data_IF_868323584184
#
_entry.id   IF_868323584184
#
_cell.length_a   1.000
_cell.length_b   1.000
_cell.length_c   1.000
_cell.angle_alpha   90.00
_cell.angle_beta   90.00
_cell.angle_gamma   90.00
#
_symmetry.space_group_name_H-M   'P 1'
#
loop_
_entity.id
_entity.type
_entity.pdbx_description
1 polymer ?
#
# COMPACT_ATOMS: atom_id res chain seq x y z
N UNK A 1 5.95 -16.60 -74.64
CA UNK A 1 6.14 -16.60 -73.24
C UNK A 1 5.12 -15.89 -72.40
N UNK A 2 3.92 -16.41 -71.60
CA UNK A 2 3.02 -15.96 -71.41
C UNK A 2 3.40 -15.53 -69.98
N UNK A 3 3.18 -14.39 -69.64
CA UNK A 3 3.70 -14.13 -67.53
C UNK A 3 2.21 -14.39 -67.43
N UNK A 4 1.99 -15.11 -66.50
CA UNK A 4 1.13 -15.28 -65.39
C UNK A 4 0.73 -14.39 -64.61
N UNK A 5 -0.36 -13.06 -64.68
CA UNK A 5 -0.17 -12.43 -63.66
C UNK A 5 -1.28 -12.96 -62.49
N UNK A 6 -1.34 -14.04 -62.48
CA UNK A 6 -2.33 -14.91 -61.40
C UNK A 6 -1.85 -15.31 -59.89
N UNK A 7 0.00 -15.86 -60.80
CA UNK A 7 0.64 -16.18 -59.48
C UNK A 7 1.49 -15.19 -58.40
N UNK A 8 1.66 -14.06 -59.28
CA UNK A 8 2.06 -12.99 -58.00
C UNK A 8 0.97 -12.38 -57.22
N UNK A 9 -0.35 -12.25 -57.60
CA UNK A 9 -1.36 -11.57 -56.62
C UNK A 9 -1.97 -12.90 -55.44
N UNK A 10 -1.32 -14.24 -55.99
CA UNK A 10 -1.48 -15.10 -54.91
C UNK A 10 -0.25 -15.14 -53.76
N UNK A 11 0.92 -15.05 -54.62
CA UNK A 11 2.50 -14.17 -53.21
C UNK A 11 2.04 -12.81 -52.31
N UNK A 12 1.37 -12.40 -53.15
CA UNK A 12 1.00 -11.06 -52.22
C UNK A 12 -0.16 -11.41 -51.15
N UNK A 13 -0.81 -12.02 -50.73
CA UNK A 13 -1.60 -12.56 -50.15
C UNK A 13 -1.47 -12.99 -49.31
N UNK A 14 -0.97 -14.27 -49.59
CA UNK A 14 -0.04 -15.04 -48.95
C UNK A 14 1.06 -14.51 -47.57
N UNK A 15 1.41 -13.53 -48.42
CA UNK A 15 2.40 -12.30 -47.60
C UNK A 15 1.82 -11.41 -46.47
N UNK A 16 0.07 -11.31 -46.86
CA UNK A 16 -0.41 -10.03 -46.14
C UNK A 16 -0.87 -11.11 -45.20
N UNK A 17 -1.27 -12.35 -45.40
CA UNK A 17 -1.73 -13.14 -44.18
C UNK A 17 -0.69 -13.52 -43.50
N UNK A 18 0.45 -13.72 -43.35
CA UNK A 18 1.56 -13.73 -42.73
C UNK A 18 1.76 -12.66 -41.89
N UNK A 19 1.42 -11.56 -42.09
CA UNK A 19 1.57 -10.26 -41.05
C UNK A 19 0.50 -10.32 -40.44
N UNK A 20 -0.68 -10.87 -40.27
CA UNK A 20 -1.69 -10.20 -39.84
C UNK A 20 -1.58 -11.05 -38.19
N UNK A 21 -0.54 -12.25 -38.33
CA UNK A 21 -0.34 -13.17 -36.95
C UNK A 21 0.45 -12.62 -35.54
N UNK A 22 0.70 -10.82 -35.67
CA UNK A 22 1.41 -10.02 -34.76
C UNK A 22 0.36 -10.43 -33.31
N UNK A 23 0.93 -11.53 -32.41
CA UNK A 23 0.52 -11.62 -31.60
C UNK A 23 -0.31 -10.62 -30.84
N UNK A 24 -1.03 -9.85 -30.30
CA UNK A 24 -1.63 -8.72 -29.64
C UNK A 24 -0.91 -9.16 -28.58
N UNK A 25 -0.28 -7.46 -28.13
CA UNK A 25 0.71 -7.33 -26.81
C UNK A 25 -0.22 -7.85 -25.83
N UNK A 26 0.18 -8.91 -25.10
CA UNK A 26 -0.88 -9.38 -23.58
C UNK A 26 -0.95 -8.47 -23.07
N UNK A 27 -1.62 -7.19 -22.37
CA UNK A 27 -2.12 -7.05 -21.64
C UNK A 27 -2.74 -7.50 -20.20
N UNK A 28 -2.42 -7.91 -19.28
CA UNK A 28 -2.97 -8.26 -18.26
C UNK A 28 -3.53 -7.52 -17.79
N UNK A 29 -5.25 -7.51 -17.04
CA UNK A 29 -5.72 -6.80 -16.49
C UNK A 29 -5.65 -6.44 -15.26
N UNK A 30 -5.20 -7.46 -14.17
CA UNK A 30 -4.85 -7.07 -12.81
C UNK A 30 -3.15 -7.98 -12.74
N UNK A 31 -2.30 -7.43 -11.66
CA UNK A 31 -1.76 -8.26 -10.85
C UNK A 31 -1.86 -8.23 -9.51
N UNK A 32 -1.84 -9.64 -9.09
CA UNK A 32 -2.15 -9.60 -7.26
C UNK A 32 -1.28 -10.13 -6.68
N UNK A 33 -0.55 -9.59 -5.44
CA UNK A 33 0.26 -9.98 -4.77
C UNK A 33 -0.18 -10.25 -3.34
N UNK A 34 -0.07 -11.97 -3.00
CA UNK A 34 -0.66 -12.11 -1.73
C UNK A 34 -0.34 -11.42 0.10
N UNK A 35 -0.78 -10.69 0.88
CA UNK A 35 -0.84 -10.51 2.22
C UNK A 35 -0.97 -11.14 3.25
N UNK A 36 -0.56 -11.26 4.05
CA UNK A 36 -1.06 -11.97 5.26
C UNK A 36 -0.87 -10.94 6.62
N UNK A 37 -1.23 -10.85 7.86
CA UNK A 37 -1.04 -10.07 8.82
C UNK A 37 -0.13 -11.10 9.76
N UNK A 38 1.21 -10.51 10.11
CA UNK A 38 1.94 -10.98 11.04
C UNK A 38 1.47 -10.49 12.60
N UNK A 39 1.08 -11.53 13.23
CA UNK A 39 -0.14 -11.43 14.65
C UNK A 39 0.87 -10.71 15.49
N UNK A 40 1.93 -11.19 15.61
CA UNK A 40 2.77 -10.40 17.11
C UNK A 40 3.45 -9.10 16.31
N UNK A 41 3.78 -8.82 15.27
CA UNK A 41 4.04 -7.29 15.06
C UNK A 41 3.12 -6.55 14.66
N UNK A 42 2.02 -7.02 14.37
CA UNK A 42 0.69 -6.77 13.63
C UNK A 42 1.02 -5.74 12.18
N UNK A 43 2.64 -6.07 11.25
CA UNK A 43 2.73 -5.59 10.26
C UNK A 43 2.14 -6.86 9.08
N UNK A 44 1.77 -6.32 7.80
CA UNK A 44 1.35 -6.94 6.90
C UNK A 44 2.57 -7.07 6.21
N UNK A 45 2.28 -8.39 5.76
CA UNK A 45 3.59 -8.79 4.85
C UNK A 45 3.41 -9.87 3.62
N UNK A 46 4.06 -9.09 2.51
CA UNK A 46 3.69 -9.57 1.16
C UNK A 46 4.53 -10.33 0.74
N UNK A 47 4.28 -11.55 -0.08
CA UNK A 47 5.18 -12.48 -0.36
C UNK A 47 5.46 -12.75 -1.82
N UNK A 48 6.83 -12.12 -2.33
CA UNK A 48 7.19 -12.07 -3.79
C UNK A 48 8.06 -13.51 -4.21
N UNK A 49 8.16 -13.76 -5.25
CA UNK A 49 9.35 -14.38 -5.64
C UNK A 49 10.36 -13.75 -6.69
N UNK A 50 11.81 -14.07 -5.80
CA UNK A 50 12.79 -13.01 -6.90
C UNK A 50 13.83 -14.35 -6.94
N UNK A 51 14.85 -13.52 -8.25
CA UNK A 51 16.19 -14.12 -8.77
C UNK A 51 15.52 -15.34 -9.66
N UNK A 52 16.64 -16.29 -10.34
CA UNK A 52 16.89 -16.53 -11.27
C UNK A 52 16.14 -17.95 -10.74
N UNK A 53 16.22 -18.05 -9.57
CA UNK A 53 15.74 -19.43 -8.53
C UNK A 53 13.89 -19.02 -7.54
N UNK A 54 13.63 -17.71 -8.31
CA UNK A 54 12.17 -17.76 -7.81
C UNK A 54 12.07 -17.91 -5.95
N UNK A 55 13.31 -17.73 -5.85
CA UNK A 55 13.01 -17.56 -4.04
C UNK A 55 11.82 -16.92 -3.75
N UNK A 56 11.13 -17.28 -2.30
CA UNK A 56 10.32 -16.17 -1.62
C UNK A 56 10.98 -15.58 -1.13
N UNK A 57 10.30 -14.23 -0.77
CA UNK A 57 10.94 -13.00 -0.47
C UNK A 57 9.53 -12.41 0.54
N UNK A 58 9.62 -12.36 2.25
CA UNK A 58 8.86 -11.48 2.81
C UNK A 58 9.12 -10.44 3.15
N UNK A 59 8.28 -9.20 2.48
CA UNK A 59 8.32 -8.23 2.72
C UNK A 59 7.11 -7.30 3.41
N UNK A 60 7.80 -6.23 4.68
CA UNK A 60 6.99 -5.20 5.20
C UNK A 60 6.22 -4.51 4.07
N UNK A 61 4.80 -4.45 3.85
CA UNK A 61 4.20 -3.90 2.52
C UNK A 61 4.05 -2.33 3.40
N UNK A 62 4.94 -1.53 2.95
CA UNK A 62 4.97 0.24 3.17
C UNK A 62 4.15 1.32 2.08
N UNK A 63 3.47 1.41 2.26
CA UNK A 63 2.21 2.27 1.05
C UNK A 63 2.67 3.33 1.22
N UNK A 64 3.55 4.10 1.71
CA UNK A 64 4.52 5.03 1.39
C UNK A 64 5.93 5.01 1.21
N UNK A 65 6.25 3.85 1.20
CA UNK A 65 7.71 3.77 0.91
C UNK A 65 8.35 3.42 -0.37
N UNK A 66 9.28 4.36 -0.54
CA UNK A 66 9.88 4.79 -2.16
C UNK A 66 9.85 3.34 -3.19
N UNK A 67 10.83 2.73 -2.37
CA UNK A 67 10.64 1.74 -3.17
C UNK A 67 11.23 0.34 -2.50
N UNK A 68 11.20 -0.93 -3.39
CA UNK A 68 11.83 -2.54 -2.53
C UNK A 68 13.04 -2.28 -1.71
N UNK A 69 13.34 -2.87 -0.84
CA UNK A 69 14.48 -2.46 -0.19
C UNK A 69 14.33 -4.27 0.79
N UNK A 70 15.61 -4.84 0.99
CA UNK A 70 15.66 -6.38 1.14
C UNK A 70 17.35 -6.35 1.43
N UNK A 71 17.33 -7.42 2.04
CA UNK A 71 18.76 -8.60 2.15
C UNK A 71 18.32 -9.48 1.33
N UNK A 72 19.05 -9.24 0.01
CA UNK A 72 19.06 -10.46 -0.84
C UNK A 72 20.17 -11.23 -1.25
N UNK A 73 20.73 -11.55 0.04
CA UNK A 73 22.20 -12.40 0.07
C UNK A 73 21.89 -13.33 -0.66
N UNK A 74 20.77 -14.71 -0.71
CA UNK A 74 21.27 -15.38 -1.09
C UNK A 74 21.07 -16.08 -2.91
N UNK A 75 20.98 -14.91 -3.21
CA UNK A 75 21.48 -14.95 -5.10
C UNK A 75 22.33 -13.78 -5.23
N UNK A 76 23.90 -14.04 -5.25
CA UNK A 76 24.46 -12.88 -5.54
C UNK A 76 24.21 -12.46 -7.48
N UNK A 77 23.62 -12.50 -7.85
CA UNK A 77 23.30 -12.55 -9.33
C UNK A 77 22.45 -11.50 -9.76
N UNK A 78 21.92 -10.87 -8.79
CA UNK A 78 21.59 -9.13 -9.14
C UNK A 78 22.40 -8.41 -9.75
N UNK A 79 22.36 -7.82 -10.86
CA UNK A 79 23.54 -6.34 -11.20
C UNK A 79 23.18 -5.25 -10.66
N UNK A 80 24.52 -5.14 -10.30
CA UNK A 80 24.56 -3.75 -9.52
C UNK A 80 24.43 -2.68 -10.68
N UNK A 81 24.00 -1.50 -10.14
CA UNK A 81 23.48 -0.40 -11.28
C UNK A 81 24.50 0.73 -10.78
N UNK A 82 25.23 0.91 -12.02
CA UNK A 82 26.40 2.31 -11.64
C UNK A 82 25.97 3.70 -11.44
N UNK A 83 26.91 4.55 -10.99
CA UNK A 83 26.17 5.94 -10.57
C UNK A 83 26.15 6.61 -12.29
N UNK A 84 25.37 7.36 -12.44
CA UNK A 84 25.58 8.38 -13.46
C UNK A 84 24.67 7.47 -14.67
N UNK A 85 24.18 6.16 -14.19
CA UNK A 85 23.35 5.88 -15.39
C UNK A 85 21.90 6.21 -15.57
N UNK A 86 21.02 6.07 -16.49
CA UNK A 86 19.82 6.65 -16.15
C UNK A 86 18.82 5.54 -15.24
N UNK A 87 18.94 4.03 -14.71
CA UNK A 87 18.25 3.51 -13.87
C UNK A 87 19.15 4.09 -12.36
N UNK A 88 19.75 4.76 -12.17
CA UNK A 88 20.38 5.44 -11.12
C UNK A 88 19.46 6.86 -11.09
N UNK A 89 19.74 7.38 -11.80
CA UNK A 89 19.11 8.73 -12.06
C UNK A 89 17.04 8.56 -11.57
N UNK A 90 16.97 7.87 -12.25
CA UNK A 90 14.97 7.47 -11.69
C UNK A 90 15.38 7.30 -10.66
N UNK A 91 16.02 6.55 -9.63
CA UNK A 91 16.08 6.03 -8.44
C UNK A 91 16.43 6.74 -7.71
N UNK A 92 17.46 7.88 -7.56
CA UNK A 92 17.80 8.81 -6.69
C UNK A 92 18.14 10.08 -7.65
N UNK A 93 17.71 11.25 -7.45
CA UNK A 93 17.10 12.05 -8.40
C UNK A 93 18.21 13.27 -7.80
N UNK A 94 18.37 13.07 -6.49
CA UNK A 94 19.57 13.95 -5.92
C UNK A 94 21.41 13.57 -6.77
N UNK A 95 21.15 12.65 -7.43
CA UNK A 95 22.84 12.10 -7.80
C UNK A 95 23.30 11.39 -6.36
N UNK A 96 24.11 10.55 -7.55
CA UNK A 96 25.51 9.81 -6.18
C UNK A 96 26.63 10.81 -5.42
N UNK A 97 26.81 10.97 -4.44
CA UNK A 97 27.43 11.46 -3.43
C UNK A 97 28.71 11.40 -3.52
N UNK A 98 29.43 11.10 -4.72
CA UNK A 98 31.15 11.41 -4.93
C UNK A 98 30.81 10.89 -6.58
N UNK A 99 31.77 12.22 -7.26
CA UNK A 99 31.66 12.23 -8.45
C UNK A 99 32.05 11.51 -9.32
N UNK A 100 32.89 10.56 -9.05
CA UNK A 100 33.45 9.41 -9.99
C UNK A 100 32.57 8.56 -10.84
N UNK A 101 33.00 8.39 -11.78
CA UNK A 101 32.52 7.67 -13.07
C UNK A 101 32.45 6.44 -12.64
N UNK A 102 32.78 5.89 -11.68
CA UNK A 102 32.87 3.89 -11.84
C UNK A 102 32.13 3.52 -10.58
N UNK A 103 30.98 4.22 -9.74
CA UNK A 103 30.95 4.90 -8.56
C UNK A 103 29.69 3.52 -8.67
N UNK A 104 29.06 2.94 -7.47
CA UNK A 104 27.94 2.14 -7.80
C UNK A 104 26.87 3.30 -6.88
N UNK A 105 25.57 3.05 -7.81
CA UNK A 105 23.93 3.79 -7.00
C UNK A 105 23.79 3.46 -5.81
N UNK A 106 23.92 4.71 -5.03
CA UNK A 106 23.49 4.16 -3.90
C UNK A 106 22.47 4.76 -3.29
N UNK A 107 21.47 4.41 -2.42
CA UNK A 107 19.76 4.95 -1.55
C UNK A 107 19.82 4.99 -0.49
N UNK A 108 18.95 6.27 -0.36
CA UNK A 108 18.94 6.77 1.45
C UNK A 108 17.97 6.01 1.48
N UNK A 109 17.65 5.03 2.99
CA UNK A 109 16.53 4.96 3.17
C UNK A 109 16.35 5.14 4.55
N UNK A 110 15.13 4.47 5.04
CA UNK A 110 14.83 5.03 6.73
C UNK A 110 13.87 3.58 6.96
N UNK A 111 14.38 2.84 7.56
CA UNK A 111 13.12 1.80 8.67
C UNK A 111 12.36 2.36 9.07
N UNK A 112 10.76 2.20 8.40
CA UNK A 112 9.91 2.94 8.54
C UNK A 112 9.05 2.40 10.19
N UNK A 113 9.79 1.41 10.73
CA UNK A 113 9.51 0.88 12.01
C UNK A 113 10.05 1.56 13.18
N UNK A 114 11.49 1.11 12.92
CA UNK A 114 12.82 1.72 13.77
C UNK A 114 13.52 2.68 13.90
N UNK A 115 12.83 3.61 12.73
CA UNK A 115 12.93 4.78 12.15
C UNK A 115 15.11 5.10 12.17
N UNK A 116 15.35 3.51 11.82
CA UNK A 116 16.76 3.50 11.35
C UNK A 116 16.87 4.17 10.19
N UNK A 117 18.03 5.13 10.44
CA UNK A 117 18.49 5.66 8.98
C UNK A 117 19.47 5.12 8.46
N UNK A 118 19.95 4.23 7.05
CA UNK A 118 20.73 3.61 6.25
C UNK A 118 20.56 4.29 4.77
N UNK A 119 21.78 3.68 4.02
CA UNK A 119 21.86 3.02 2.39
C UNK A 119 21.92 2.23 2.09
N UNK A 120 21.83 1.57 1.09
CA UNK A 120 21.72 1.04 0.06
C UNK A 120 22.45 0.78 -1.15
N UNK A 121 22.83 -0.54 -1.91
CA UNK A 121 23.17 -0.28 -3.15
C UNK A 121 21.75 -0.51 -4.55
N UNK A 122 21.66 0.21 -4.86
CA UNK A 122 21.05 -0.20 -6.21
C UNK A 122 21.33 -1.12 -7.13
N UNK A 123 20.34 -2.18 -7.01
CA UNK A 123 20.56 -3.60 -8.09
C UNK A 123 19.24 -3.97 -8.81
N UNK A 124 19.03 -4.78 -9.88
CA UNK A 124 18.80 -5.10 -10.21
C UNK A 124 18.15 -6.78 -10.70
N UNK A 125 16.83 -6.97 -10.06
CA UNK A 125 16.68 -8.37 -10.82
C UNK A 125 15.29 -8.80 -10.89
N UNK A 126 15.31 -10.57 -11.14
CA UNK A 126 13.90 -10.49 -11.69
C UNK A 126 13.14 -10.86 -10.42
N UNK A 127 11.80 -10.40 -10.61
CA UNK A 127 10.73 -10.49 -9.97
C UNK A 127 10.08 -11.63 -10.61
N UNK A 128 8.91 -12.24 -9.93
CA UNK A 128 7.95 -13.09 -10.33
C UNK A 128 6.39 -12.56 -9.45
N UNK A 129 5.39 -12.67 -10.40
CA UNK A 129 4.49 -11.77 -9.78
C UNK A 129 2.95 -12.88 -10.57
N UNK A 130 1.66 -13.03 -9.86
CA UNK A 130 1.07 -13.17 -9.92
C UNK A 130 -0.11 -12.71 -11.05
N UNK A 131 0.12 -13.08 -11.88
CA UNK A 131 -1.23 -12.08 -13.56
C UNK A 131 -2.49 -13.05 -13.52
N UNK A 132 -3.78 -11.76 -12.94
CA UNK A 132 -5.33 -12.57 -13.53
C UNK A 132 -5.17 -11.58 -15.39
N UNK A 133 -5.99 -12.71 -16.20
CA UNK A 133 -6.34 -12.00 -17.05
C UNK A 133 -8.15 -11.82 -17.19
N UNK A 134 -8.68 -13.09 -16.62
CA UNK A 134 -10.25 -12.62 -16.79
C UNK A 134 -10.61 -13.60 -15.17
N UNK A 135 -11.87 -12.99 -15.08
CA UNK A 135 -12.29 -13.74 -13.78
C UNK A 135 -12.66 -15.17 -13.69
N UNK A 136 -12.41 -15.47 -14.59
CA UNK A 136 -12.83 -17.26 -14.95
C UNK A 136 -11.57 -17.84 -15.51
N UNK A 137 -10.24 -16.93 -15.50
CA UNK A 137 -9.49 -17.71 -16.96
C UNK A 137 -8.21 -18.55 -15.70
N UNK A 138 -7.87 -18.24 -14.81
CA UNK A 138 -7.07 -18.91 -13.82
C UNK A 138 -6.24 -17.84 -13.53
N UNK A 139 -5.06 -17.85 -12.43
CA UNK A 139 -3.68 -17.62 -12.42
C UNK A 139 -2.77 -17.99 -12.87
N UNK A 140 -1.34 -17.41 -13.54
CA UNK A 140 -0.18 -17.76 -13.91
C UNK A 140 0.92 -16.85 -13.39
N UNK A 141 1.94 -17.33 -13.24
CA UNK A 141 3.29 -16.81 -13.11
C UNK A 141 3.87 -16.11 -14.22
N UNK A 142 3.88 -15.02 -13.80
CA UNK A 142 5.06 -14.06 -14.62
C UNK A 142 6.14 -13.10 -14.65
N UNK A 143 6.93 -12.98 -14.74
CA UNK A 143 8.87 -12.56 -15.14
C UNK A 143 8.17 -11.14 -15.04
N UNK A 144 8.94 -10.22 -14.04
CA UNK A 144 9.34 -9.06 -14.35
C UNK A 144 10.83 -8.23 -14.26
N UNK A 145 11.28 -8.54 -15.57
CA UNK A 145 13.00 -8.63 -15.40
C UNK A 145 13.63 -7.30 -15.39
N UNK A 146 14.47 -7.15 -15.01
CA UNK A 146 15.67 -5.75 -14.72
C UNK A 146 14.40 -5.03 -13.77
N UNK A 147 14.09 -5.49 -12.84
CA UNK A 147 13.41 -4.90 -11.43
C UNK A 147 14.55 -4.56 -10.23
N UNK A 148 14.10 -3.13 -10.30
CA UNK A 148 15.06 -2.31 -9.32
C UNK A 148 14.37 -2.17 -8.15
N UNK A 149 15.73 -2.41 -7.50
CA UNK A 149 15.62 -2.65 -6.19
C UNK A 149 16.92 -2.18 -5.30
N UNK A 150 16.89 -1.87 -3.76
CA UNK A 150 17.96 -1.37 -2.90
C UNK A 150 17.98 -2.52 -1.91
N UNK A 151 19.35 -3.34 -1.97
CA UNK A 151 20.04 -4.46 -1.38
C UNK A 151 20.68 -3.19 -0.10
N UNK A 152 19.95 -4.17 1.33
CA UNK A 152 20.20 -3.74 2.41
C UNK A 152 20.96 -4.45 3.11
N UNK A 153 21.73 -4.08 4.20
CA UNK A 153 22.08 -5.30 5.25
C UNK A 153 21.32 -5.37 6.32
N UNK A 154 21.14 -6.96 6.41
CA UNK A 154 20.17 -7.28 7.97
C UNK A 154 20.08 -6.67 9.05
N UNK A 155 20.91 -5.90 9.47
CA UNK A 155 21.05 -5.45 10.57
C UNK A 155 20.75 -4.24 10.73
N UNK A 156 19.81 -3.97 9.65
CA UNK A 156 18.71 -2.74 9.47
C UNK A 156 17.55 -3.05 9.23
N UNK A 157 17.07 -4.13 9.79
CA UNK A 157 15.58 -4.33 9.80
C UNK A 157 14.96 -4.61 11.33
N UNK A 158 15.83 -3.97 12.44
CA UNK A 158 15.06 -4.13 13.62
C UNK A 158 13.80 -3.27 13.21
N UNK A 159 13.06 -3.90 14.25
CA UNK A 159 11.71 -4.49 14.66
C UNK A 159 10.58 -4.71 13.29
N UNK A 160 11.18 -5.46 12.23
CA UNK A 160 10.82 -6.09 11.42
C UNK A 160 10.22 -7.27 11.76
N UNK A 161 8.90 -8.18 11.63
CA UNK A 161 8.53 -9.42 11.76
C UNK A 161 9.53 -10.72 11.71
N UNK A 162 9.58 -11.38 12.35
CA UNK A 162 10.10 -12.39 12.19
C UNK A 162 10.35 -13.01 10.65
N UNK A 163 11.67 -13.39 10.20
CA UNK A 163 11.15 -13.70 8.70
C UNK A 163 11.35 -12.60 7.49
N UNK A 164 10.95 -11.55 8.18
CA UNK A 164 10.95 -10.84 6.84
C UNK A 164 12.27 -10.44 6.39
N UNK A 165 12.09 -10.07 5.21
CA UNK A 165 13.72 -9.91 4.33
C UNK A 165 13.77 -8.29 4.02
N UNK A 166 12.61 -7.53 4.21
CA UNK A 166 12.91 -6.05 4.01
C UNK A 166 11.34 -5.42 3.95
N UNK A 167 11.69 -4.83 3.16
CA UNK A 167 9.97 -3.97 3.06
C UNK A 167 10.04 -3.60 1.45
N UNK A 168 8.41 -3.76 1.26
CA UNK A 168 7.50 -3.14 0.02
C UNK A 168 7.52 -1.96 -0.24
N UNK A 169 7.81 -1.43 -0.64
CA UNK A 169 7.65 0.07 -1.12
C UNK A 169 6.49 0.26 -1.91
N UNK A 170 5.09 1.24 -1.85
CA UNK A 170 4.14 1.20 -2.69
C UNK A 170 4.01 2.81 -3.09
N UNK A 171 4.84 3.45 -2.32
CA UNK A 171 4.93 4.95 -2.68
C UNK A 171 5.12 5.52 -4.13
N UNK A 172 4.55 7.12 -4.11
CA UNK A 172 4.75 7.81 -5.09
C UNK A 172 6.61 7.94 -5.69
N UNK A 173 7.43 6.90 -5.72
CA UNK A 173 8.34 6.69 -6.38
C UNK A 173 8.25 6.18 -8.30
N UNK A 174 9.43 6.51 -8.74
CA UNK A 174 9.73 5.69 -10.01
C UNK A 174 9.64 4.33 -9.76
N UNK A 175 10.72 4.16 -9.05
CA UNK A 175 11.10 2.98 -8.96
C UNK A 175 10.43 1.83 -7.61
N UNK A 176 9.11 2.29 -7.20
CA UNK A 176 7.92 2.08 -6.61
C UNK A 176 7.61 0.30 -7.29
N UNK A 177 7.17 -0.30 -6.32
CA UNK A 177 6.74 -1.97 -7.21
C UNK A 177 5.07 -1.18 -8.19
N UNK A 178 4.21 -0.53 -7.79
CA UNK A 178 3.23 0.07 -8.28
C UNK A 178 3.58 0.62 -10.02
N UNK A 179 4.83 1.63 -9.61
CA UNK A 179 5.51 2.14 -10.79
C UNK A 179 6.43 1.05 -11.85
N UNK A 180 6.85 0.27 -11.45
CA UNK A 180 7.43 -0.61 -12.55
C UNK A 180 6.81 -1.91 -12.71
N UNK A 181 5.74 -2.17 -12.47
CA UNK A 181 4.38 -2.79 -12.78
C UNK A 181 3.90 -1.98 -13.82
N UNK A 182 3.17 -1.29 -13.43
CA UNK A 182 2.88 -0.81 -14.83
C UNK A 182 3.95 -0.18 -16.02
N UNK A 183 5.07 -0.04 -15.97
CA UNK A 183 5.82 0.38 -17.22
C UNK A 183 6.57 -1.25 -17.28
N UNK A 184 6.41 -2.05 -16.92
CA UNK A 184 6.59 -3.59 -17.51
C UNK A 184 5.33 -3.73 -17.99
N UNK A 185 4.38 -4.03 -17.94
CA UNK A 185 2.96 -4.16 -18.32
C UNK A 185 2.17 -3.74 -19.35
N UNK A 186 2.45 -2.58 -19.24
CA UNK A 186 1.59 -1.44 -20.09
C UNK A 186 0.29 -0.57 -19.13
N UNK A 187 0.30 -1.34 -18.13
CA UNK A 187 -0.86 -1.08 -17.77
C UNK A 187 -1.17 0.33 -16.55
N UNK A 188 -2.21 0.80 -16.55
CA UNK A 188 -2.27 2.35 -15.80
C UNK A 188 -1.60 2.26 -14.58
N UNK A 189 -1.10 2.94 -13.94
CA UNK A 189 0.29 3.79 -12.22
C UNK A 189 -0.92 3.65 -11.18
N UNK A 190 -2.08 2.38 -11.10
CA UNK A 190 -2.55 2.29 -10.42
C UNK A 190 -2.48 1.10 -9.27
N UNK A 191 -2.39 0.84 -8.14
CA UNK A 191 -2.72 -0.09 -7.58
C UNK A 191 -3.97 -0.22 -6.10
N UNK A 192 -4.39 -1.07 -5.91
CA UNK A 192 -5.50 -1.28 -4.76
C UNK A 192 -4.38 -1.85 -3.93
N UNK A 193 -4.78 -1.81 -2.29
CA UNK A 193 -4.55 -2.45 -1.27
C UNK A 193 -5.89 -2.67 -0.44
N UNK A 194 -5.80 -4.23 0.33
CA UNK A 194 -7.10 -4.70 0.84
C UNK A 194 -6.64 -5.71 1.89
N UNK A 195 -6.77 -4.98 2.82
CA UNK A 195 -5.85 -5.80 3.99
C UNK A 195 -7.34 -6.23 5.21
N UNK A 196 -6.41 -7.46 5.50
CA UNK A 196 -7.64 -7.66 6.78
C UNK A 196 -6.55 -8.16 8.83
N UNK A 197 -7.51 -8.96 9.31
CA UNK A 197 -6.82 -9.52 10.32
C UNK A 197 -5.83 -10.58 10.00
N UNK A 198 -5.96 -10.94 9.04
CA UNK A 198 -5.50 -12.75 8.34
C UNK A 198 -4.99 -12.52 7.35
N UNK A 199 -5.23 -12.11 6.00
CA UNK A 199 -5.40 -12.56 4.86
C UNK A 199 -5.70 -11.21 4.00
N UNK A 200 -5.19 -10.64 2.91
CA UNK A 200 -5.37 -9.35 2.00
C UNK A 200 -4.69 -10.00 0.40
N UNK A 201 -4.73 -8.72 0.13
CA UNK A 201 -3.81 -8.47 -1.16
C UNK A 201 -3.46 -7.02 -1.49
N UNK A 202 -2.83 -6.97 -2.65
CA UNK A 202 -2.16 -5.89 -3.09
C UNK A 202 -2.82 -6.44 -4.69
N UNK A 203 -3.54 -4.85 -5.31
CA UNK A 203 -3.79 -5.78 -6.38
C UNK A 203 -3.24 -4.59 -7.73
N UNK A 204 -2.44 -4.89 -8.92
CA UNK A 204 -2.41 -3.47 -9.38
C UNK A 204 -2.73 -3.84 -11.10
N UNK A 205 -3.25 -2.42 -11.63
CA UNK A 205 -4.19 -2.51 -12.98
C UNK A 205 -5.49 -2.29 -13.04
N UNK A 206 -6.26 -2.80 -13.91
CA UNK A 206 -7.56 -2.66 -13.99
C UNK A 206 -8.41 -3.80 -13.48
N UNK A 207 -8.57 -3.97 -12.40
CA UNK A 207 -9.49 -4.75 -11.54
C UNK A 207 -10.95 -3.86 -11.86
N UNK A 208 -11.97 -4.69 -12.10
CA UNK A 208 -13.79 -4.14 -11.72
C UNK A 208 -13.81 -5.34 -10.56
N UNK A 209 -13.69 -4.84 -9.40
CA UNK A 209 -14.52 -4.90 -8.64
C UNK A 209 -15.96 -4.74 -8.57
N UNK A 210 -16.73 -5.72 -7.91
CA UNK A 210 -18.12 -5.70 -7.28
C UNK A 210 -18.38 -4.79 -6.52
N UNK A 211 -17.34 -3.91 -6.19
CA UNK A 211 -17.48 -2.85 -5.39
C UNK A 211 -17.51 -1.30 -5.89
N UNK A 212 -17.03 -1.42 -6.75
CA UNK A 212 -16.58 -0.16 -7.54
C UNK A 212 -17.77 0.89 -7.32
N UNK A 213 -19.18 0.38 -7.61
CA UNK A 213 -20.19 1.44 -7.60
C UNK A 213 -20.31 2.02 -6.14
N UNK A 214 -19.94 1.42 -5.28
CA UNK A 214 -20.29 1.74 -3.67
C UNK A 214 -18.63 2.72 -3.32
N UNK A 215 -17.61 2.92 -4.28
CA UNK A 215 -16.23 3.24 -4.31
C UNK A 215 -16.29 4.99 -3.92
N UNK A 216 -16.35 5.84 -2.92
CA UNK A 216 -15.64 7.04 -2.86
C UNK A 216 -14.65 7.86 -3.00
N UNK A 217 -14.20 8.32 -3.80
CA UNK A 217 -13.01 9.37 -4.04
C UNK A 217 -12.69 10.55 -3.06
N UNK A 218 -11.17 10.56 -2.72
CA UNK A 218 -10.85 12.18 -2.10
C UNK A 218 -9.17 11.77 -3.05
N UNK A 219 -8.74 13.16 -3.42
CA UNK A 219 -7.61 13.70 -3.87
C UNK A 219 -6.56 13.32 -3.17
N UNK A 220 -5.18 12.53 -3.13
CA UNK A 220 -4.28 12.28 -3.22
C UNK A 220 -3.55 13.75 -2.72
N UNK A 221 -3.02 14.45 -1.75
CA UNK A 221 -2.26 15.57 -1.87
C UNK A 221 -0.79 15.18 -1.52
N UNK A 222 0.28 15.81 -2.16
CA UNK A 222 1.15 15.62 -2.46
C UNK A 222 2.00 16.93 -1.94
N UNK A 223 3.09 17.23 -1.00
CA UNK A 223 3.56 18.18 -0.43
C UNK A 223 4.70 19.25 -2.19
N UNK A 224 4.31 19.81 -2.01
CA UNK A 224 4.58 20.42 -3.31
C UNK A 224 6.18 20.75 -3.54
N UNK A 225 7.25 20.83 -2.39
CA UNK A 225 8.79 20.76 -2.81
C UNK A 225 8.55 19.10 -2.86
N UNK A 226 8.33 18.15 -3.59
CA UNK A 226 8.31 16.47 -3.80
C UNK A 226 9.44 15.58 -3.13
N UNK A 227 9.32 16.34 -1.87
CA UNK A 227 10.13 15.63 -0.79
C UNK A 227 9.95 13.85 -0.37
N UNK A 228 8.43 14.11 -0.30
CA UNK A 228 7.56 12.71 0.20
C UNK A 228 7.45 11.63 -0.85
N UNK A 229 7.57 10.37 -0.97
CA UNK A 229 6.39 9.44 -1.86
C UNK A 229 5.30 8.90 -0.81
N UNK A 230 5.25 9.35 0.36
CA UNK A 230 3.72 9.23 1.18
C UNK A 230 2.86 10.02 0.21
N UNK A 231 1.52 9.11 1.10
CA UNK A 231 0.06 9.51 0.77
C UNK A 231 -0.34 10.67 1.20
N UNK A 232 -1.33 11.15 1.44
CA UNK A 232 -1.65 12.37 2.31
C UNK A 232 -3.42 12.67 1.63
N UNK A 233 -3.94 12.56 3.03
CA UNK A 233 -5.36 13.38 2.23
C UNK A 233 -5.99 14.38 2.86
N UNK A 234 -7.00 15.19 2.65
CA UNK A 234 -7.52 16.48 3.43
C UNK A 234 -8.89 15.60 4.41
N UNK A 235 -8.66 15.70 5.27
CA UNK A 235 -9.55 16.06 6.63
C UNK A 235 -10.04 16.75 6.88
N UNK A 236 -11.52 17.53 6.78
CA UNK A 236 -12.13 18.55 7.39
C UNK A 236 -12.49 18.50 8.39
N UNK A 237 -12.89 17.41 8.91
CA UNK A 237 -13.25 17.30 10.17
C UNK A 237 -13.54 15.65 10.55
N UNK A 238 -13.37 15.79 12.26
CA UNK A 238 -13.90 14.30 12.86
C UNK A 238 -14.94 14.11 13.58
N UNK A 239 -15.79 13.36 13.34
CA UNK A 239 -17.24 13.10 13.98
C UNK A 239 -17.14 12.01 15.07
N UNK A 240 -17.48 12.03 15.84
CA UNK A 240 -18.21 11.37 16.35
C UNK A 240 -20.19 10.81 16.89
N UNK A 241 -20.22 10.12 16.10
CA UNK A 241 -21.95 9.74 16.08
C UNK A 241 -22.50 10.46 15.01
N UNK A 242 -22.09 11.27 14.38
CA UNK A 242 -22.35 12.30 13.13
C UNK A 242 -22.28 13.74 13.96
N UNK A 243 -21.81 13.74 15.43
CA UNK A 243 -21.50 15.20 16.14
C UNK A 243 -20.13 15.32 16.10
N UNK A 244 -19.71 16.84 15.41
CA UNK A 244 -18.31 17.14 15.15
C UNK A 244 -17.41 17.40 16.44
N UNK A 245 -16.24 17.06 16.64
CA UNK A 245 -15.63 16.90 18.16
C UNK A 245 -14.87 18.84 17.76
N UNK A 246 -14.80 19.26 18.79
CA UNK A 246 -13.92 20.74 18.72
C UNK A 246 -12.09 20.58 18.75
N UNK A 247 -12.22 20.91 17.48
CA UNK A 247 -10.68 20.97 16.81
C UNK A 247 -10.35 22.14 16.19
N UNK A 248 -9.12 22.48 16.69
CA UNK A 248 -8.31 23.31 15.30
C UNK A 248 -8.54 22.85 14.53
N UNK A 249 -9.44 22.63 12.97
CA UNK A 249 -9.39 21.47 11.61
C UNK A 249 -8.28 22.46 11.01
N UNK A 250 -7.14 23.56 10.85
CA UNK A 250 -6.64 23.86 10.17
C UNK A 250 -4.75 22.70 10.38
N UNK A 251 -4.89 22.08 11.60
CA UNK A 251 -3.87 20.79 11.76
C UNK A 251 -4.37 19.92 10.87
N UNK A 252 -5.42 19.90 10.25
CA UNK A 252 -5.52 18.50 9.77
C UNK A 252 -5.20 18.67 8.10
N UNK A 253 -4.87 19.99 8.00
CA UNK A 253 -4.25 20.43 6.70
C UNK A 253 -2.83 20.33 6.39
N UNK A 254 -2.64 20.03 5.31
CA UNK A 254 -1.35 19.73 5.14
C UNK A 254 -0.48 21.12 4.75
N UNK A 255 0.43 21.28 5.04
CA UNK A 255 1.25 22.73 5.05
C UNK A 255 2.26 22.54 3.96
N UNK A 256 3.09 23.95 3.54
CA UNK A 256 4.45 23.33 2.66
C UNK A 256 5.31 22.73 2.97
N UNK A 257 5.77 22.81 4.19
CA UNK A 257 6.74 21.65 4.84
C UNK A 257 6.94 20.57 5.27
N UNK A 258 5.32 20.08 4.87
CA UNK A 258 4.94 18.95 4.89
C UNK A 258 4.80 18.53 6.47
N UNK A 259 4.23 19.69 7.00
CA UNK A 259 3.78 19.24 8.66
C UNK A 259 1.95 19.35 8.75
N UNK A 260 1.25 18.64 9.71
CA UNK A 260 0.23 18.86 9.88
C UNK A 260 -0.76 17.61 8.62
N UNK A 261 -1.90 17.77 7.83
CA UNK A 261 -2.30 16.79 7.42
C UNK A 261 -2.83 15.13 7.83
N UNK A 262 -3.29 14.63 7.02
CA UNK A 262 -3.64 13.06 7.35
C UNK A 262 -2.81 12.38 6.31
N UNK A 263 -1.88 11.53 7.30
CA UNK A 263 -0.95 10.47 6.36
C UNK A 263 -1.67 8.96 6.30
N UNK A 264 -1.63 8.28 5.26
CA UNK A 264 -2.00 6.85 5.20
C UNK A 264 -0.97 6.44 5.92
N UNK A 265 -0.90 5.15 6.23
CA UNK A 265 0.05 4.00 6.36
C UNK A 265 0.00 2.53 6.85
N UNK A 266 0.45 1.33 6.27
CA UNK A 266 0.37 0.34 6.74
C UNK A 266 1.40 -0.59 7.30
N UNK A 267 2.34 0.39 7.79
CA UNK A 267 3.47 0.57 9.14
C UNK A 267 3.12 0.67 10.40
N UNK A 268 2.57 1.55 10.69
CA UNK A 268 1.76 2.05 11.89
C UNK A 268 0.93 1.10 12.10
N UNK A 269 0.78 0.52 13.40
CA UNK A 269 -0.22 -0.49 13.23
C UNK A 269 -1.52 0.03 13.94
N UNK A 270 -1.69 1.07 15.05
CA UNK A 270 -3.12 1.92 14.76
C UNK A 270 -2.62 3.43 14.40
N UNK A 271 -4.27 4.16 14.21
CA UNK A 271 -3.80 5.61 13.91
C UNK A 271 -3.65 6.20 15.31
N UNK A 272 -2.13 7.18 15.01
CA UNK A 272 -1.56 8.25 15.78
C UNK A 272 -2.51 9.06 15.45
N UNK A 273 -2.22 10.52 16.29
CA UNK A 273 -2.65 11.54 16.38
C UNK A 273 -2.24 12.41 16.97
N UNK A 274 -1.33 13.93 16.62
CA UNK A 274 -1.09 14.86 16.93
C UNK A 274 -1.91 14.82 18.82
N UNK A 275 -1.12 15.09 20.19
CA UNK A 275 -1.73 14.96 21.21
C UNK A 275 -2.41 15.74 21.51
N UNK A 276 -2.48 17.27 20.25
CA UNK A 276 -3.69 18.30 20.11
C UNK A 276 -4.83 18.21 19.56
N UNK A 277 -4.70 17.31 18.99
CA UNK A 277 -6.12 16.56 18.01
C UNK A 277 -6.39 15.16 19.14
N UNK A 278 -5.70 14.54 19.37
CA UNK A 278 -6.02 13.36 20.13
C UNK A 278 -6.74 13.36 21.41
N UNK A 279 -6.07 14.29 22.58
CA UNK A 279 -7.17 14.62 23.38
C UNK A 279 -8.35 14.82 23.48
N UNK A 280 -9.37 16.35 22.61
CA UNK A 280 -10.29 16.32 22.46
C UNK A 280 -11.12 15.34 22.02
N UNK A 281 -10.54 14.38 21.25
CA UNK A 281 -11.13 13.22 20.34
C UNK A 281 -11.29 12.07 21.14
N UNK A 282 -10.32 11.83 22.59
CA UNK A 282 -10.65 10.72 23.43
C UNK A 282 -11.39 11.39 24.51
N UNK A 283 -11.48 12.50 24.80
CA UNK A 283 -12.34 12.93 25.56
C UNK A 283 -13.97 13.14 25.14
N UNK A 284 -14.02 13.53 23.94
CA UNK A 284 -15.49 13.12 22.72
C UNK A 284 -15.99 11.74 23.05
N UNK A 285 -15.05 10.97 22.45
CA UNK A 285 -15.12 9.91 22.43
C UNK A 285 -15.89 9.17 23.95
N UNK A 286 -15.39 9.31 25.13
CA UNK A 286 -15.31 8.92 26.03
C UNK A 286 -16.89 9.41 26.40
N UNK A 287 -16.94 10.69 26.66
CA UNK A 287 -18.43 11.62 26.92
C UNK A 287 -19.49 10.55 26.02
N UNK A 288 -19.63 10.17 24.59
CA UNK A 288 -20.15 9.45 23.92
C UNK A 288 -20.64 8.06 24.41
N UNK A 289 -19.31 7.51 24.40
CA UNK A 289 -19.69 6.15 25.12
C UNK A 289 -20.56 6.30 26.27
N UNK A 290 -20.42 7.35 27.55
CA UNK A 290 -20.94 6.89 28.23
C UNK A 290 -22.43 7.40 27.82
N UNK A 291 -22.78 8.37 27.71
CA UNK A 291 -24.04 8.47 26.89
C UNK A 291 -24.44 7.52 26.40
N UNK A 292 -23.99 6.74 25.79
CA UNK A 292 -24.43 5.30 25.10
C UNK A 292 -24.71 4.08 26.14
N UNK A 293 -24.29 4.17 27.97
CA UNK A 293 -24.06 3.66 28.55
C UNK A 293 -22.78 2.44 28.42
N UNK A 294 -22.10 2.66 27.98
CA UNK A 294 -20.82 1.62 27.87
C UNK A 294 -20.13 2.00 29.34
N UNK A 295 -19.50 1.49 30.22
CA UNK A 295 -18.74 1.23 31.16
C UNK A 295 -17.38 1.22 30.80
N UNK A 296 -16.74 2.30 31.27
CA UNK A 296 -14.74 2.48 31.05
C UNK A 296 -14.49 1.78 32.16
N UNK A 297 -13.50 0.87 31.78
CA UNK A 297 -12.45 -0.17 32.36
C UNK A 297 -11.22 0.64 32.18
N UNK A 298 -9.99 -0.38 33.03
CA UNK A 298 -8.51 0.10 33.15
C UNK A 298 -8.40 0.23 31.66
N UNK A 299 -7.43 0.99 31.47
CA UNK A 299 -6.63 1.03 30.11
C UNK A 299 -5.68 -0.21 29.72
N UNK A 300 -6.06 -1.07 28.58
CA UNK A 300 -5.08 -1.75 27.97
C UNK A 300 -4.22 -1.51 26.96
N UNK A 301 -2.29 -1.32 27.64
CA UNK A 301 -1.47 -1.07 26.93
C UNK A 301 -1.58 -1.62 25.50
N UNK A 302 -1.08 -1.21 24.12
CA UNK A 302 -1.01 0.54 24.11
C UNK A 302 -2.20 1.95 24.38
N UNK A 303 -3.60 1.19 24.90
CA UNK A 303 -4.73 1.95 24.65
C UNK A 303 -4.82 2.80 25.79
N UNK A 304 -5.22 4.10 25.84
CA UNK A 304 -6.09 4.65 26.68
C UNK A 304 -7.35 4.60 27.77
N UNK A 305 -8.04 4.47 26.13
CA UNK A 305 -9.28 4.45 26.62
C UNK A 305 -10.12 2.93 26.27
N UNK A 306 -10.64 2.00 27.51
CA UNK A 306 -11.33 0.75 27.50
C UNK A 306 -12.67 0.87 27.58
N UNK A 307 -13.38 0.21 27.31
CA UNK A 307 -14.96 -0.15 27.83
C UNK A 307 -14.93 -2.01 27.80
N UNK A 308 -15.99 -2.30 28.30
CA UNK A 308 -17.10 -3.12 28.72
C UNK A 308 -17.91 -2.79 28.09
N UNK A 309 -17.71 -4.24 26.85
CA UNK A 309 -18.63 -4.78 25.61
C UNK A 309 -19.55 -6.02 26.18
N UNK A 310 -20.80 -5.78 25.72
CA UNK A 310 -21.39 -7.19 25.92
C UNK A 310 -21.92 -7.63 24.62
N UNK A 311 -22.08 -8.66 23.89
CA UNK A 311 -22.76 -9.03 23.11
C UNK A 311 -23.36 -8.02 21.77
N UNK A 312 -24.22 -7.33 21.80
CA UNK A 312 -24.45 -6.54 20.69
C UNK A 312 -24.59 -4.84 21.18
N UNK A 313 -24.22 -4.90 21.83
CA UNK A 313 -23.62 -3.58 22.47
C UNK A 313 -23.07 -2.11 21.59
N UNK A 314 -23.79 -1.11 21.13
CA UNK A 314 -23.34 -0.71 20.09
C UNK A 314 -22.40 0.23 21.01
N UNK A 315 -21.48 0.49 19.65
CA UNK A 315 -20.29 1.36 19.98
C UNK A 315 -20.13 2.60 19.34
N UNK A 316 -19.70 3.93 19.71
CA UNK A 316 -19.73 5.41 19.07
C UNK A 316 -18.75 4.65 17.74
N UNK A 317 -19.62 5.35 16.90
CA UNK A 317 -18.72 5.59 15.34
C UNK A 317 -17.94 6.44 15.10
N UNK A 318 -16.91 6.36 14.32
CA UNK A 318 -15.91 7.41 14.34
C UNK A 318 -15.90 7.52 12.48
N UNK A 319 -15.95 9.11 12.27
CA UNK A 319 -15.96 9.44 10.39
C UNK A 319 -15.16 10.01 10.65
N UNK A 320 -14.33 10.38 9.40
CA UNK A 320 -13.20 11.35 8.44
C UNK A 320 -14.28 11.78 7.71
N UNK A 321 -14.23 13.16 7.76
CA UNK A 321 -14.62 13.57 6.81
C UNK A 321 -14.16 14.55 6.02
N UNK A 322 -13.87 14.39 4.72
CA UNK A 322 -12.70 14.51 3.44
C UNK A 322 -13.58 15.58 2.87
N UNK A 323 -13.89 15.68 1.79
CA UNK A 323 -13.89 17.05 0.93
C UNK A 323 -15.16 17.57 1.32
N UNK A 324 -16.37 16.60 1.38
CA UNK A 324 -17.83 17.21 1.81
C UNK A 324 -18.33 16.52 2.94
N UNK A 325 -19.30 16.72 3.35
CA UNK A 325 -20.70 15.96 4.11
C UNK A 325 -20.88 14.75 3.65
N UNK A 326 -20.69 14.31 2.63
CA UNK A 326 -21.48 13.68 1.85
C UNK A 326 -19.79 12.14 1.39
N UNK A 327 -18.59 12.82 1.50
CA UNK A 327 -17.88 11.90 1.21
C UNK A 327 -17.29 11.83 3.01
N UNK A 328 -17.57 10.64 3.60
CA UNK A 328 -17.13 10.45 4.59
C UNK A 328 -16.57 8.92 4.58
N UNK A 329 -14.96 8.78 5.26
CA UNK A 329 -14.60 7.36 5.91
C UNK A 329 -14.65 6.60 7.18
N UNK A 330 -15.40 5.69 7.48
CA UNK A 330 -15.80 5.24 8.44
C UNK A 330 -14.40 4.60 8.82
N UNK A 331 -14.04 4.88 10.22
CA UNK A 331 -12.68 4.29 10.68
C UNK A 331 -13.34 3.10 11.75
N UNK A 332 -12.42 2.22 11.91
CA UNK A 332 -12.39 0.66 13.16
C UNK A 332 -12.10 1.46 14.00
N UNK A 333 -13.13 1.86 14.78
CA UNK A 333 -12.83 2.59 16.08
C UNK A 333 -12.22 1.68 17.50
N UNK A 334 -12.62 0.30 17.37
CA UNK A 334 -12.50 -0.67 18.61
C UNK A 334 -11.80 -1.41 18.37
N UNK A 335 -10.61 -1.72 19.21
CA UNK A 335 -9.77 -3.17 18.78
C UNK A 335 -10.14 -4.34 20.48
N UNK A 336 -10.95 -5.24 20.11
CA UNK A 336 -10.97 -6.54 20.92
C UNK A 336 -9.51 -6.89 21.56
N UNK A 337 -9.15 -6.41 22.77
CA UNK A 337 -8.36 -6.78 23.46
C UNK A 337 -8.06 -7.96 24.93
N UNK A 338 -9.55 -8.16 24.89
CA UNK A 338 -9.94 -9.34 26.07
C UNK A 338 -11.09 -9.79 25.71
N UNK A 339 -11.75 -10.83 26.70
CA UNK A 339 -13.26 -11.24 26.63
C UNK A 339 -13.92 -9.82 27.20
N UNK A 340 -15.22 -9.54 26.10
CA UNK A 340 -15.82 -8.68 26.72
C UNK A 340 -15.03 -6.87 27.09
N UNK A 341 -13.86 -6.86 26.71
CA UNK A 341 -13.48 -5.58 26.44
C UNK A 341 -12.76 -5.32 25.29
N UNK A 342 -12.87 -4.08 24.79
CA UNK A 342 -13.04 -3.44 23.79
C UNK A 342 -12.01 -2.04 24.05
N UNK A 343 -11.09 -1.75 23.41
CA UNK A 343 -10.14 -0.32 23.52
C UNK A 343 -10.40 0.52 22.06
N UNK A 344 -9.96 1.74 22.32
CA UNK A 344 -10.43 2.86 21.44
C UNK A 344 -8.97 2.58 20.80
N UNK A 345 -9.10 2.19 19.19
CA UNK A 345 -7.76 1.92 18.35
C UNK A 345 -7.34 3.35 18.21
N UNK A 346 -6.62 4.23 18.55
CA UNK A 346 -6.05 5.45 18.45
C UNK A 346 -5.37 5.70 19.30
N UNK A 347 -4.02 6.23 19.05
CA UNK A 347 -3.09 6.61 20.17
C UNK A 347 -2.70 8.39 20.49
N UNK A 348 -1.87 8.20 20.89
CA UNK A 348 -1.12 9.50 21.42
C UNK A 348 -0.05 9.72 20.17
N UNK A 349 0.34 10.34 19.51
CA UNK A 349 1.37 10.41 18.84
C UNK A 349 2.49 11.29 19.01
N UNK A 350 1.58 12.19 20.06
CA UNK A 350 2.74 13.46 21.18
C UNK A 350 2.66 14.68 20.06
N UNK A 351 3.73 15.62 20.53
CA UNK A 351 3.56 16.83 19.82
C UNK A 351 4.23 17.13 18.66
N UNK A 352 5.69 16.09 18.74
CA UNK A 352 6.92 16.04 17.68
C UNK A 352 6.18 15.61 15.92
N UNK A 353 5.17 14.57 16.21
CA UNK A 353 4.53 13.46 15.04
C UNK A 353 4.79 14.71 14.02
N UNK A 354 5.31 14.54 12.44
CA UNK A 354 4.99 15.65 11.81
C UNK A 354 3.55 15.60 10.85
N UNK A 355 3.29 14.27 10.55
CA UNK A 355 1.90 14.33 9.84
C UNK A 355 0.97 14.51 11.41
N UNK A 356 -0.14 15.22 11.14
CA UNK A 356 -1.42 15.61 12.64
C UNK A 356 -1.69 14.49 12.89
N UNK A 357 -2.57 13.45 11.58
CA UNK A 357 -3.07 12.09 11.48
C UNK A 357 -2.53 11.04 10.80
N UNK A 358 -1.77 10.03 11.58
CA UNK A 358 -1.31 8.63 10.71
C UNK A 358 -2.24 8.07 10.85
N UNK A 359 -3.12 7.46 9.89
CA UNK A 359 -4.31 6.44 9.72
C UNK A 359 -3.41 5.09 9.60
N UNK A 360 -3.37 4.62 10.75
CA UNK A 360 -2.61 2.91 10.66
C UNK A 360 -3.56 1.99 10.15
N UNK A 361 -2.74 0.76 10.31
CA UNK A 361 -3.04 -0.79 9.60
C UNK A 361 -4.57 -1.12 9.78
N UNK A 362 -5.01 -1.03 11.21
CA UNK A 362 -6.22 -1.66 11.84
C UNK A 362 -6.81 -0.59 11.58
N UNK A 363 -6.85 0.46 11.21
CA UNK A 363 -8.21 1.72 10.45
C UNK A 363 -8.18 0.89 9.12
N UNK A 364 -7.29 0.78 8.35
CA UNK A 364 -7.11 0.47 6.85
C UNK A 364 -8.04 -1.36 6.99
N UNK A 365 -7.87 -2.26 7.65
CA UNK A 365 -8.29 -3.51 7.37
C UNK A 365 -10.14 -3.42 7.01
N UNK A 366 -10.60 -4.49 6.13
CA UNK A 366 -11.72 -4.56 4.96
C UNK A 366 -12.15 -3.15 4.42
N UNK A 367 -11.09 -2.56 4.13
CA UNK A 367 -11.63 -1.39 3.48
C UNK A 367 -10.69 -1.64 1.78
N UNK A 368 -11.10 -1.41 0.90
CA UNK A 368 -10.66 -1.33 -0.63
C UNK A 368 -10.25 -0.25 -0.85
N UNK A 369 -8.71 0.34 -0.94
CA UNK A 369 -8.12 1.23 -1.02
C UNK A 369 -7.61 1.51 -1.54
N UNK A 370 -7.90 2.14 -3.64
CA UNK A 370 -7.74 2.53 -4.90
C UNK A 370 -6.85 3.26 -4.95
N UNK A 371 -5.34 3.41 -5.20
CA UNK A 371 -4.07 4.73 -4.88
C UNK A 371 -4.35 4.85 -6.75
N UNK A 372 -4.91 5.78 -7.45
CA UNK A 372 -4.27 5.95 -8.96
C UNK A 372 -3.92 7.30 -9.25
N UNK A 373 -2.49 6.73 -8.90
CA UNK A 373 -1.39 7.63 -9.56
C UNK A 373 -1.24 8.88 -10.33
N UNK A 374 -1.81 7.92 -11.67
CA UNK A 374 -2.30 8.99 -12.28
C UNK A 374 -3.07 10.21 -12.82
N UNK A 375 -3.92 9.94 -11.83
CA UNK A 375 -4.94 11.00 -11.70
C UNK A 375 -4.63 11.67 -10.09
N UNK A 376 -4.11 11.11 -8.67
CA UNK A 376 -3.80 11.49 -7.90
C UNK A 376 -5.35 11.44 -7.31
N UNK A 377 -5.83 10.09 -7.13
CA UNK A 377 -7.02 10.05 -6.46
C UNK A 377 -7.11 8.69 -5.83
N UNK A 378 -7.29 8.94 -4.29
CA UNK A 378 -7.95 8.00 -3.67
C UNK A 378 -9.23 7.37 -3.64
N UNK A 379 -9.13 6.22 -4.11
CA UNK A 379 -10.90 5.34 -3.68
C UNK A 379 -10.60 4.76 -2.61
N UNK A 380 -11.82 4.69 -1.73
CA UNK A 380 -12.03 3.80 -0.97
C UNK A 380 -13.58 3.36 -0.37
N UNK A 381 -13.52 2.17 -0.03
CA UNK A 381 -15.30 1.89 0.36
C UNK A 381 -14.48 0.63 1.71
N UNK A 382 -15.60 0.56 2.29
CA UNK A 382 -15.76 -0.19 3.55
C UNK A 382 -16.44 -2.08 2.80
N UNK A 383 -15.56 -2.97 3.30
CA UNK A 383 -16.08 -4.05 2.96
C UNK A 383 -16.89 -5.12 3.95
N UNK A 384 -17.04 -4.77 5.32
CA UNK A 384 -17.54 -4.57 6.20
C UNK A 384 -19.48 -5.20 6.06
N UNK A 385 -19.37 -6.31 6.62
CA UNK A 385 -20.41 -7.13 6.20
C UNK A 385 -20.69 -7.60 4.62
N UNK A 386 -19.65 -8.24 3.97
CA UNK A 386 -19.81 -8.40 2.62
C UNK A 386 -18.50 -9.89 2.94
N UNK A 387 -17.80 -10.13 1.47
CA UNK A 387 -17.14 -11.06 1.76
C UNK A 387 -15.46 -10.25 1.89
N UNK A 388 -15.12 -9.51 3.12
CA UNK A 388 -13.82 -9.10 3.21
C UNK A 388 -12.80 -9.11 2.42
N UNK A 389 -11.19 -8.56 2.83
CA UNK A 389 -10.54 -8.47 2.14
C UNK A 389 -9.79 -9.51 2.12
N UNK A 390 -10.24 -11.14 2.67
CA UNK A 390 -9.40 -12.13 2.57
C UNK A 390 -10.33 -13.05 1.31
N UNK A 391 -11.17 -12.56 0.76
CA UNK A 391 -11.78 -13.21 -0.73
C UNK A 391 -10.81 -12.92 -1.59
N UNK A 392 -10.31 -11.90 -1.56
CA UNK A 392 -9.43 -11.55 -2.91
C UNK A 392 -8.13 -12.77 -3.15
N UNK A 393 -7.87 -12.86 -1.83
CA UNK A 393 -6.95 -14.22 -1.90
C UNK A 393 -7.33 -15.96 -2.27
N UNK A 394 -8.29 -15.95 -2.51
CA UNK A 394 -8.66 -17.13 -2.26
C UNK A 394 -9.34 -17.67 -3.78
N UNK A 395 -9.27 -17.09 -4.99
CA UNK A 395 -9.40 -17.31 -6.21
C UNK A 395 -8.35 -17.97 -7.00
N UNK A 396 -7.44 -18.70 -6.39
CA UNK A 396 -6.19 -19.12 -7.17
C UNK A 396 -6.02 -20.50 -6.60
N UNK A 397 -5.97 -21.06 -4.97
CA UNK A 397 -5.56 -22.14 -4.99
C UNK A 397 -6.71 -23.17 -3.90
N UNK A 398 -8.20 -22.77 -4.34
CA UNK A 398 -9.19 -23.30 -3.62
C UNK A 398 -9.99 -24.31 -4.88
N UNK A 399 -9.75 -24.24 -6.08
CA UNK A 399 -10.05 -24.84 -7.06
C UNK A 399 -9.43 -26.18 -7.51
N UNK A 400 -8.12 -26.41 -7.09
CA UNK A 400 -7.66 -27.57 -7.47
C UNK A 400 -7.97 -28.61 -6.99
N UNK A 401 -8.88 -28.76 -5.30
CA UNK A 401 -9.36 -29.69 -4.52
C UNK A 401 -10.71 -29.27 -4.25
N UNK A 402 -11.02 -29.21 -5.35
CA UNK A 402 -12.90 -29.52 -5.44
C UNK A 402 -13.00 -30.85 -6.47
#
# INVERSE_FOLDING_TARGET
MANNPCLLSLFSLVFLATVSLAQRPFFPRAIVIPVSKDSPTSQYVAELQMGYNLAPLKLVVDVGGPFLWADWASSSQGSTIPCGSLKCSMANPKGCTSGASNEICDLQFENPVSKLAGSGVLKEDTIAVELIDEPNAGSFLSHVPNFLFSFVPSFLFQGLGNGVNGVLGLGNSRISLPSQLANTFGIPRKFAVCLSSSNGAIISGDTTYDVSRSMMYTPLISPQNGTTQEYYINVKSIKINDRKIPLNTSLLFLDQEVEGGTRISTVVPYTTMKTTIYQPFVDSYVETAASMGLSRVDPVAPFEACFKVVGSDVVPRVEFVLQSEMVKWRMNAMVKVGDGVMCLGFLDGGLGQGASVVIGGYQLEDNLLEFNLGTSMLGFTSLMGGTGCSSFTRSSRDRDSA
#
